data_IF_425577007242
#
_entry.id   IF_425577007242
#
_cell.length_a   1.000
_cell.length_b   1.000
_cell.length_c   1.000
_cell.angle_alpha   90.00
_cell.angle_beta   90.00
_cell.angle_gamma   90.00
#
_symmetry.space_group_name_H-M   'P 1'
#
loop_
_entity.id
_entity.type
_entity.pdbx_description
1 polymer ?
#
# COMPACT_ATOMS: atom_id res chain seq x y z
N UNK A 1 -6.62 -35.93 44.87
CA UNK A 1 -5.68 -35.05 43.94
C UNK A 1 -4.90 -36.52 42.60
N UNK A 2 -6.45 -37.38 42.05
CA UNK A 2 -6.42 -38.74 41.30
C UNK A 2 -6.99 -38.86 39.90
N UNK A 3 -7.94 -37.40 39.90
CA UNK A 3 -9.06 -37.44 38.93
C UNK A 3 -8.44 -36.17 37.77
N UNK A 4 -7.52 -35.54 37.62
CA UNK A 4 -7.43 -34.58 37.03
C UNK A 4 -6.13 -35.17 35.96
N UNK A 5 -5.75 -35.94 35.89
CA UNK A 5 -4.69 -36.26 34.81
C UNK A 5 -5.05 -37.29 33.52
N UNK A 6 -6.27 -37.85 34.23
CA UNK A 6 -6.92 -38.80 33.12
C UNK A 6 -7.79 -38.08 32.07
N UNK A 7 -8.48 -36.82 32.70
CA UNK A 7 -9.13 -35.98 31.34
C UNK A 7 -7.93 -35.39 30.60
N UNK A 8 -6.63 -34.79 31.14
CA UNK A 8 -5.68 -33.87 30.19
C UNK A 8 -5.17 -35.01 29.19
N UNK A 9 -5.25 -36.29 29.63
CA UNK A 9 -4.77 -37.73 28.79
C UNK A 9 -5.77 -37.71 27.33
N UNK A 10 -7.23 -37.63 27.69
CA UNK A 10 -8.44 -38.12 26.66
C UNK A 10 -8.21 -36.68 25.88
N UNK A 11 -8.11 -35.32 26.44
CA UNK A 11 -7.85 -34.48 25.25
C UNK A 11 -7.29 -34.50 24.44
N UNK A 12 -5.47 -34.96 24.40
CA UNK A 12 -4.60 -34.85 23.71
C UNK A 12 -4.24 -35.95 22.76
N UNK A 13 -5.22 -37.12 23.21
CA UNK A 13 -5.46 -37.84 22.04
C UNK A 13 -6.40 -37.94 21.01
N UNK A 14 -7.26 -37.23 20.96
CA UNK A 14 -8.63 -36.88 20.22
C UNK A 14 -7.81 -36.15 18.94
N UNK A 15 -6.37 -35.28 19.16
CA UNK A 15 -6.02 -34.28 18.15
C UNK A 15 -4.85 -34.95 17.66
N UNK A 16 -4.72 -36.28 17.31
CA UNK A 16 -3.60 -37.28 16.77
C UNK A 16 -4.24 -38.35 15.43
N UNK A 17 -5.60 -38.19 15.10
CA UNK A 17 -6.24 -38.59 14.12
C UNK A 17 -6.78 -37.55 13.10
N UNK A 18 -6.70 -37.27 12.29
CA UNK A 18 -7.32 -36.23 10.86
C UNK A 18 -6.52 -36.39 10.56
N UNK A 19 -6.82 -37.46 8.65
CA UNK A 19 -6.22 -37.40 7.97
C UNK A 19 -5.99 -35.97 7.13
N UNK A 20 -4.64 -35.53 5.95
CA UNK A 20 -4.33 -34.63 5.63
C UNK A 20 -5.14 -34.47 4.25
N UNK A 21 -6.13 -33.21 4.39
CA UNK A 21 -6.90 -32.68 3.73
C UNK A 21 -5.79 -32.06 2.29
N UNK A 22 -6.35 -33.09 0.97
CA UNK A 22 -5.10 -32.91 -0.30
C UNK A 22 -5.21 -30.96 -0.21
N UNK A 23 -3.87 -31.01 -1.25
CA UNK A 23 -3.31 -29.78 -1.83
C UNK A 23 -4.32 -28.73 -2.64
N UNK A 24 -4.67 -27.49 -2.25
CA UNK A 24 -4.21 -26.30 -3.04
C UNK A 24 -4.37 -25.29 -2.40
N UNK A 25 -3.40 -24.16 -2.53
CA UNK A 25 -2.99 -22.94 -2.54
C UNK A 25 -1.94 -22.62 -1.46
N UNK A 26 -0.31 -23.26 -1.04
CA UNK A 26 0.50 -22.50 -0.66
C UNK A 26 0.95 -21.57 -1.26
N UNK A 27 0.92 -20.96 -2.49
CA UNK A 27 1.26 -19.81 -2.73
C UNK A 27 0.55 -18.34 -1.99
N UNK A 28 -0.36 -18.20 -1.84
CA UNK A 28 -1.15 -17.11 -1.32
C UNK A 28 -0.15 -16.46 0.00
N UNK A 29 0.04 -17.12 0.87
CA UNK A 29 0.56 -17.44 1.79
C UNK A 29 1.97 -16.76 2.22
N UNK A 30 2.77 -17.38 1.03
CA UNK A 30 4.72 -17.06 0.74
C UNK A 30 5.17 -15.94 1.01
N UNK A 31 4.51 -14.60 0.65
CA UNK A 31 5.02 -13.32 0.60
C UNK A 31 5.32 -12.75 2.64
N UNK A 32 4.53 -13.35 3.08
CA UNK A 32 4.42 -13.04 4.57
C UNK A 32 5.46 -13.48 4.99
N UNK A 33 6.09 -14.94 4.70
CA UNK A 33 6.73 -15.63 5.15
C UNK A 33 8.41 -15.68 4.32
N UNK A 34 8.98 -14.97 3.13
CA UNK A 34 9.54 -15.01 2.58
C UNK A 34 10.74 -14.06 3.41
N UNK A 35 12.34 -14.78 3.54
CA UNK A 35 12.96 -14.50 4.20
C UNK A 35 13.65 -13.28 4.41
N UNK A 36 13.22 -12.19 5.25
CA UNK A 36 13.84 -10.61 5.37
C UNK A 36 14.88 -10.45 5.51
N UNK A 37 16.07 -11.04 6.04
CA UNK A 37 17.33 -10.96 6.04
C UNK A 37 17.92 -10.85 5.22
N UNK A 38 17.85 -11.29 3.69
CA UNK A 38 18.43 -11.01 2.61
C UNK A 38 18.04 -9.52 2.13
N UNK A 39 16.77 -9.23 2.04
CA UNK A 39 16.71 -7.62 2.04
C UNK A 39 16.89 -6.50 2.72
N UNK A 40 17.38 -7.06 4.12
CA UNK A 40 17.86 -6.12 4.99
C UNK A 40 19.40 -5.63 4.67
N UNK A 41 20.33 -6.23 4.10
CA UNK A 41 21.06 -6.43 3.67
C UNK A 41 21.49 -5.64 2.54
N UNK A 42 20.31 -5.41 1.73
CA UNK A 42 20.75 -5.19 0.24
C UNK A 42 19.85 -3.52 0.67
N UNK A 43 19.26 -3.75 1.45
CA UNK A 43 18.44 -2.10 1.42
C UNK A 43 19.73 -1.81 2.83
N UNK A 44 20.20 -1.76 3.30
CA UNK A 44 21.51 -1.45 4.22
C UNK A 44 22.41 -0.81 2.85
N UNK A 45 22.99 -1.81 2.31
CA UNK A 45 24.13 -1.21 1.09
C UNK A 45 23.40 -0.26 0.33
N UNK A 46 22.14 -0.37 -0.67
CA UNK A 46 21.24 0.83 -1.20
C UNK A 46 21.98 1.95 -0.04
N UNK A 47 21.53 2.17 0.67
CA UNK A 47 21.08 3.37 1.86
C UNK A 47 22.88 3.73 1.82
N UNK A 48 23.37 3.13 2.06
CA UNK A 48 24.59 3.18 2.30
C UNK A 48 25.52 4.10 1.11
N UNK A 49 25.70 3.12 -0.18
CA UNK A 49 25.70 3.80 -1.33
C UNK A 49 25.27 5.02 -1.73
N UNK A 50 23.77 5.29 -1.55
CA UNK A 50 22.81 6.42 -2.29
C UNK A 50 23.98 7.47 -0.67
N UNK A 51 24.07 7.18 0.37
CA UNK A 51 24.43 8.44 1.29
C UNK A 51 26.20 8.76 1.03
N UNK A 52 26.83 7.82 0.74
CA UNK A 52 28.33 8.43 0.55
C UNK A 52 28.20 8.69 -0.74
N UNK A 53 27.85 7.91 -1.73
CA UNK A 53 28.34 7.95 -3.49
C UNK A 53 27.26 9.32 -3.77
N UNK A 54 26.58 9.00 -3.32
CA UNK A 54 25.56 10.31 -3.43
C UNK A 54 24.15 9.60 -5.32
N UNK A 55 23.07 10.37 -4.88
CA UNK A 55 21.67 10.44 -5.98
C UNK A 55 22.45 9.62 -7.36
N UNK A 56 23.47 10.49 -7.80
CA UNK A 56 23.72 10.02 -9.42
C UNK A 56 24.11 9.12 -9.64
N UNK A 57 25.39 8.88 -8.80
CA UNK A 57 26.03 7.53 -8.91
C UNK A 57 25.60 6.38 -8.69
N UNK A 58 24.73 6.18 -7.82
CA UNK A 58 24.11 5.10 -7.21
C UNK A 58 22.93 4.96 -8.05
N UNK A 59 22.56 5.60 -8.94
CA UNK A 59 21.50 5.70 -9.79
C UNK A 59 22.05 4.66 -10.99
N UNK A 60 23.34 4.65 -11.18
CA UNK A 60 24.17 3.83 -11.94
C UNK A 60 23.97 2.08 -11.69
N UNK A 61 23.62 2.19 -10.37
CA UNK A 61 23.52 0.54 -10.17
C UNK A 61 22.06 0.05 -10.56
N UNK A 62 21.10 0.69 -10.51
CA UNK A 62 19.46 0.31 -10.71
C UNK A 62 19.44 -0.67 -12.07
N UNK A 63 20.23 -0.13 -13.41
CA UNK A 63 19.88 -0.89 -14.52
C UNK A 63 19.73 -2.32 -14.38
N UNK A 64 21.45 -2.93 -13.99
CA UNK A 64 22.08 -4.14 -13.44
C UNK A 64 20.83 -4.84 -12.50
N UNK A 65 20.49 -4.19 -11.60
CA UNK A 65 19.95 -4.52 -10.62
C UNK A 65 18.15 -5.08 -11.08
N UNK A 66 17.62 -4.24 -11.70
CA UNK A 66 16.58 -4.16 -12.62
C UNK A 66 16.60 -5.44 -13.38
N UNK A 67 17.20 -5.87 -14.31
CA UNK A 67 17.96 -6.43 -15.12
C UNK A 67 18.24 -7.97 -14.24
N UNK A 68 18.87 -7.57 -12.97
CA UNK A 68 18.77 -8.92 -12.47
C UNK A 68 17.39 -9.59 -12.02
N UNK A 69 16.54 -8.94 -11.33
CA UNK A 69 15.82 -9.53 -10.56
C UNK A 69 14.74 -9.57 -11.91
N UNK A 70 14.67 -9.08 -12.87
CA UNK A 70 14.20 -9.39 -14.26
C UNK A 70 14.44 -11.19 -14.61
N UNK A 71 15.71 -11.68 -14.68
CA UNK A 71 15.75 -12.47 -14.94
C UNK A 71 16.06 -13.59 -13.73
N UNK A 72 16.23 -13.36 -12.73
CA UNK A 72 16.19 -14.72 -11.48
C UNK A 72 15.20 -14.62 -10.43
N UNK A 73 14.24 -13.34 -10.49
CA UNK A 73 13.16 -13.67 -9.87
C UNK A 73 11.76 -13.88 -10.59
N UNK A 74 11.49 -15.32 -10.63
CA UNK A 74 10.24 -15.41 -11.95
C UNK A 74 9.32 -15.22 -11.33
N UNK A 75 8.77 -15.67 -9.92
CA UNK A 75 7.43 -15.15 -9.17
C UNK A 75 7.16 -13.50 -9.35
N UNK A 76 7.73 -13.04 -8.88
CA UNK A 76 7.50 -11.49 -9.59
C UNK A 76 7.30 -11.57 -10.52
N UNK A 77 7.87 -11.35 -11.47
CA UNK A 77 8.33 -11.87 -13.24
C UNK A 77 6.65 -12.01 -13.65
N UNK A 78 6.45 -13.14 -13.36
CA UNK A 78 5.04 -13.71 -13.56
C UNK A 78 3.74 -12.60 -13.49
N UNK A 79 4.08 -11.87 -12.09
CA UNK A 79 2.88 -11.29 -11.54
C UNK A 79 2.97 -9.77 -12.68
N UNK A 80 4.38 -9.46 -12.76
CA UNK A 80 4.76 -8.28 -13.77
C UNK A 80 3.70 -8.27 -14.94
N UNK A 81 4.50 -9.79 -15.50
CA UNK A 81 3.85 -9.85 -17.12
C UNK A 81 2.52 -10.04 -17.23
N UNK A 82 1.56 -10.32 -15.92
CA UNK A 82 0.26 -10.46 -16.23
C UNK A 82 -0.37 -9.03 -15.91
N UNK A 83 0.02 -8.08 -14.96
CA UNK A 83 -0.59 -6.80 -14.94
C UNK A 83 -0.31 -5.87 -16.57
N UNK A 84 1.30 -6.18 -17.00
CA UNK A 84 1.30 -5.17 -18.09
C UNK A 84 0.63 -5.76 -19.34
N UNK A 85 0.54 -7.08 -19.24
CA UNK A 85 -0.14 -7.01 -20.72
C UNK A 85 -2.04 -7.04 -20.12
N UNK A 86 -2.72 -6.51 -18.91
CA UNK A 86 -3.66 -6.13 -18.81
C UNK A 86 -3.70 -4.73 -18.97
N UNK A 87 -2.66 -3.74 -18.26
CA UNK A 87 -2.45 -2.76 -18.17
C UNK A 87 -2.23 -1.53 -19.89
N UNK A 88 -1.51 -2.37 -20.30
CA UNK A 88 -1.04 -2.02 -21.93
C UNK A 88 -1.11 -3.07 -23.04
N UNK A 89 -1.28 -4.14 -22.67
CA UNK A 89 -2.08 -4.92 -23.94
C UNK A 89 -1.07 -6.49 -24.53
N UNK A 90 -1.34 -7.19 -25.26
CA UNK A 90 -0.39 -7.87 -25.53
C UNK A 90 0.34 -7.83 -26.28
N UNK A 91 0.84 -6.54 -26.57
CA UNK A 91 2.65 -6.11 -26.88
C UNK A 91 3.54 -5.76 -25.51
N UNK A 92 2.80 -6.12 -24.27
CA UNK A 92 3.73 -5.89 -23.39
C UNK A 92 4.65 -6.72 -23.45
N UNK A 93 6.21 -6.45 -22.99
CA UNK A 93 7.08 -7.47 -23.37
C UNK A 93 8.34 -7.47 -22.15
N UNK A 94 9.48 -7.83 -22.31
CA UNK A 94 10.54 -7.76 -21.20
C UNK A 94 11.11 -6.35 -21.11
N UNK A 95 10.94 -5.99 -22.37
CA UNK A 95 11.61 -3.89 -21.84
C UNK A 95 10.02 -3.28 -21.05
N UNK A 96 9.40 -3.60 -21.22
CA UNK A 96 8.49 -2.73 -20.07
C UNK A 96 8.32 -3.56 -18.75
N UNK A 97 8.76 -5.13 -18.31
CA UNK A 97 8.77 -5.30 -16.90
C UNK A 97 9.83 -4.72 -16.72
N UNK A 98 11.09 -4.48 -17.80
CA UNK A 98 12.56 -3.78 -16.99
C UNK A 98 12.11 -2.78 -16.90
N UNK A 99 11.74 -1.73 -16.95
CA UNK A 99 11.06 -0.57 -17.01
C UNK A 99 10.41 -0.41 -15.79
N UNK A 100 9.74 -1.70 -15.45
CA UNK A 100 8.72 -1.20 -14.09
C UNK A 100 9.51 -1.40 -12.84
N UNK A 101 10.41 -2.25 -13.61
CA UNK A 101 11.65 -2.99 -12.06
C UNK A 101 12.30 -1.53 -12.02
N UNK A 102 12.91 -1.23 -12.63
CA UNK A 102 13.75 0.17 -12.58
C UNK A 102 12.76 1.51 -12.27
N UNK A 103 12.04 1.55 -12.57
CA UNK A 103 11.11 2.55 -11.80
C UNK A 103 10.67 2.13 -10.63
N UNK A 104 10.38 0.89 -9.74
CA UNK A 104 10.33 0.62 -8.58
C UNK A 104 11.70 1.03 -7.67
N UNK A 105 13.09 0.24 -8.70
CA UNK A 105 13.76 0.68 -7.91
C UNK A 105 14.51 2.02 -7.84
N UNK A 106 14.19 2.90 -8.80
CA UNK A 106 14.14 4.43 -8.94
C UNK A 106 13.62 4.80 -7.08
N UNK A 107 11.96 4.63 -6.79
CA UNK A 107 11.68 5.01 -6.25
C UNK A 107 12.01 4.75 -4.61
N UNK A 108 12.30 3.23 -4.63
CA UNK A 108 13.03 3.04 -3.74
C UNK A 108 14.67 3.52 -2.66
N UNK A 109 15.01 3.75 -3.82
CA UNK A 109 16.68 4.80 -4.06
C UNK A 109 15.97 6.13 -3.76
N UNK A 110 15.40 6.58 -4.44
CA UNK A 110 14.89 8.22 -3.58
C UNK A 110 14.14 8.27 -2.59
N UNK A 111 13.13 7.52 -2.06
CA UNK A 111 12.72 7.03 -0.58
C UNK A 111 13.99 7.53 0.33
N UNK A 112 15.38 7.31 0.31
CA UNK A 112 16.15 7.60 1.02
C UNK A 112 16.49 8.71 1.15
N UNK A 113 16.66 9.74 -0.14
CA UNK A 113 16.42 10.97 0.11
C UNK A 113 15.60 12.05 0.51
N UNK A 114 14.02 11.22 0.17
CA UNK A 114 12.50 11.83 0.71
C UNK A 114 13.04 12.25 2.55
N UNK A 115 13.96 10.80 2.75
CA UNK A 115 13.55 10.51 4.61
C UNK A 115 14.71 11.65 5.21
N UNK A 116 15.19 11.36 4.02
CA UNK A 116 16.51 12.48 4.92
C UNK A 116 16.58 14.41 4.66
N UNK A 117 15.21 14.26 3.90
CA UNK A 117 14.52 15.80 4.28
C UNK A 117 15.48 16.65 2.70
N UNK A 118 16.14 15.63 1.38
CA UNK A 118 16.58 16.26 0.20
C UNK A 118 15.33 16.12 -0.71
N UNK A 119 14.62 17.40 -0.60
CA UNK A 119 13.57 17.64 -1.45
C UNK A 119 14.12 18.13 -2.75
N UNK A 120 15.27 19.12 -2.62
CA UNK A 120 15.96 20.10 -3.31
C UNK A 120 16.47 19.30 -4.56
N UNK A 121 17.12 17.70 -4.44
CA UNK A 121 16.75 17.00 -5.88
C UNK A 121 16.02 16.67 -6.99
N UNK A 122 14.84 17.13 -5.88
CA UNK A 122 13.32 16.70 -7.29
C UNK A 122 12.61 17.75 -7.42
N UNK A 123 11.94 17.43 -8.79
CA UNK A 123 10.95 18.30 -9.15
C UNK A 123 9.82 17.59 -8.70
N UNK A 124 9.04 18.06 -8.41
CA UNK A 124 7.80 18.08 -8.07
C UNK A 124 6.12 18.59 -8.33
N UNK A 125 5.49 18.08 -9.47
CA UNK A 125 3.99 18.76 -9.77
C UNK A 125 3.20 18.44 -8.63
N UNK A 126 2.12 18.82 -8.21
CA UNK A 126 1.28 18.98 -7.19
C UNK A 126 -0.26 19.36 -8.54
N UNK A 127 -0.79 18.52 -7.90
CA UNK A 127 -2.49 18.51 -8.74
C UNK A 127 -3.13 18.48 -7.37
N UNK A 128 -4.29 19.05 -7.36
CA UNK A 128 -5.82 18.27 -6.22
C UNK A 128 -5.75 19.14 -5.14
N UNK A 129 -4.60 19.67 -4.77
CA UNK A 129 -3.76 20.52 -3.44
C UNK A 129 -5.11 21.37 -2.81
N UNK A 130 -5.60 22.35 -3.72
CA UNK A 130 -6.28 22.80 -3.04
C UNK A 130 -7.67 22.24 -2.40
N UNK A 131 -8.42 21.25 -2.84
CA UNK A 131 -9.55 20.72 -2.11
C UNK A 131 -9.05 20.04 -0.85
N UNK A 132 -7.86 19.46 -0.87
CA UNK A 132 -7.29 19.24 0.61
C UNK A 132 -7.10 20.12 1.50
N UNK A 133 -6.35 21.22 1.08
CA UNK A 133 -5.89 22.28 2.36
C UNK A 133 -7.17 22.43 2.49
N UNK A 134 -8.01 23.08 1.86
CA UNK A 134 -9.75 23.67 2.42
C UNK A 134 -10.30 22.29 3.64
N UNK A 135 -9.93 21.03 3.39
CA UNK A 135 -10.56 20.33 4.05
C UNK A 135 -9.60 20.24 5.67
N UNK A 136 -8.51 20.45 5.33
CA UNK A 136 -7.56 20.59 6.65
C UNK A 136 -7.68 22.21 7.71
N UNK A 137 -8.05 23.43 6.32
CA UNK A 137 -8.34 24.57 7.31
C UNK A 137 -9.48 24.11 7.74
N UNK A 138 -10.69 23.67 7.22
CA UNK A 138 -11.92 23.47 8.02
C UNK A 138 -12.00 22.29 9.62
N UNK A 139 -10.72 21.95 9.66
CA UNK A 139 -10.76 21.18 10.83
C UNK A 139 -10.96 19.82 10.91
N UNK A 140 -11.31 19.38 9.93
CA UNK A 140 -12.11 18.46 9.54
C UNK A 140 -11.16 16.77 9.67
N UNK A 141 -9.92 17.59 9.69
CA UNK A 141 -9.16 16.00 8.66
C UNK A 141 -9.80 15.66 7.52
N UNK A 142 -8.46 14.26 6.57
CA UNK A 142 -9.14 13.46 5.79
C UNK A 142 -8.71 12.36 5.89
N UNK A 143 -9.16 11.30 5.54
CA UNK A 143 -8.25 10.17 4.86
C UNK A 143 -7.72 10.42 3.51
N UNK A 144 -6.34 9.99 3.52
CA UNK A 144 -5.73 9.84 2.06
C UNK A 144 -5.44 8.59 2.17
N UNK A 145 -6.19 7.91 0.72
CA UNK A 145 -6.34 6.37 0.58
C UNK A 145 -5.65 6.72 -1.06
N UNK A 146 -4.23 5.53 -0.41
CA UNK A 146 -3.16 5.21 -2.30
C UNK A 146 -3.39 4.30 -2.45
N UNK A 147 -2.15 4.00 -2.98
CA UNK A 147 -1.69 2.37 -3.49
C UNK A 147 -0.33 2.36 -3.43
N UNK A 148 0.16 1.05 -4.19
CA UNK A 148 1.52 0.84 -4.30
C UNK A 148 2.06 1.73 -5.56
N UNK A 149 1.92 2.91 -5.86
CA UNK A 149 1.83 3.29 -6.94
C UNK A 149 2.99 4.60 -6.88
N UNK A 150 3.86 4.48 -7.40
CA UNK A 150 5.23 5.66 -7.29
C UNK A 150 5.69 5.10 -6.19
N UNK A 151 5.70 6.50 -5.16
CA UNK A 151 6.04 7.18 -3.99
C UNK A 151 5.29 7.21 -3.04
N UNK A 152 4.85 7.09 -2.21
CA UNK A 152 4.21 7.67 -0.96
C UNK A 152 4.85 8.40 -0.13
N UNK A 153 6.37 8.51 0.28
CA UNK A 153 6.89 9.73 1.01
C UNK A 153 7.12 10.91 0.05
N UNK A 154 7.12 10.80 -1.59
CA UNK A 154 7.11 11.66 -2.20
C UNK A 154 5.74 12.71 -1.88
N UNK A 155 4.74 12.17 -1.62
CA UNK A 155 3.62 12.80 -1.23
C UNK A 155 3.88 13.31 0.15
N UNK A 156 4.27 12.54 1.32
CA UNK A 156 5.17 13.91 2.53
C UNK A 156 6.34 14.79 2.23
N UNK A 157 6.62 14.71 1.39
CA UNK A 157 7.88 15.61 0.43
C UNK A 157 7.54 17.16 0.33
N UNK A 158 6.15 17.17 -0.49
CA UNK A 158 5.77 18.28 -0.95
C UNK A 158 5.35 19.27 0.20
N UNK A 159 4.79 18.49 1.51
CA UNK A 159 4.40 19.74 2.36
C UNK A 159 5.48 20.45 2.47
N UNK A 160 6.99 20.12 2.74
CA UNK A 160 8.45 20.44 3.24
C UNK A 160 8.51 21.60 2.08
N UNK A 161 8.14 21.41 0.98
CA UNK A 161 8.95 22.84 -0.52
C UNK A 161 7.77 23.71 -0.08
N UNK A 162 6.32 24.01 0.73
CA UNK A 162 5.72 24.80 0.48
C UNK A 162 5.22 25.36 2.33
N UNK A 163 5.74 26.64 2.26
CA UNK A 163 6.13 26.90 4.11
C UNK A 163 4.55 27.07 4.35
N UNK A 164 3.70 27.28 3.74
CA UNK A 164 2.22 27.82 4.33
C UNK A 164 1.36 26.58 3.98
N UNK A 165 1.82 25.49 3.86
CA UNK A 165 1.33 24.01 3.72
C UNK A 165 1.90 23.33 4.97
N UNK A 166 2.94 24.43 6.10
CA UNK A 166 3.45 23.19 7.09
C UNK A 166 2.16 23.07 7.95
N UNK A 167 0.84 23.11 7.76
CA UNK A 167 -0.20 23.42 8.75
C UNK A 167 -1.32 21.87 8.58
N UNK A 168 -0.51 21.12 7.17
CA UNK A 168 -0.99 20.13 7.11
C UNK A 168 -0.45 19.01 7.60
N UNK A 169 -0.71 18.58 8.52
CA UNK A 169 -0.24 17.37 9.41
C UNK A 169 -0.65 15.64 8.81
N UNK A 170 0.50 15.32 8.35
CA UNK A 170 0.07 14.00 8.18
C UNK A 170 1.04 12.23 8.45
N UNK A 171 -0.74 11.63 9.18
CA UNK A 171 -0.01 10.74 9.66
C UNK A 171 -0.13 9.05 8.91
N UNK A 172 0.55 8.14 8.70
CA UNK A 172 0.55 7.12 8.34
C UNK A 172 -0.20 6.01 9.42
N UNK A 173 -1.32 5.24 8.78
CA UNK A 173 -2.32 4.51 9.24
C UNK A 173 -1.52 2.93 8.68
N UNK A 174 -1.18 2.01 9.87
CA UNK A 174 -0.65 0.71 9.31
C UNK A 174 -1.38 -0.25 10.68
N UNK A 175 -1.35 -1.63 10.24
CA UNK A 175 -1.34 -2.18 11.05
C UNK A 175 -0.24 -2.78 12.21
N UNK A 176 -0.47 -3.22 13.42
CA UNK A 176 0.73 -2.98 14.63
C UNK A 176 1.93 -4.19 13.74
N UNK A 177 1.77 -5.23 13.21
CA UNK A 177 2.62 -5.85 12.89
C UNK A 177 3.48 -5.09 11.60
N UNK A 178 2.66 -4.57 10.66
CA UNK A 178 3.61 -3.79 9.79
C UNK A 178 3.96 -2.44 10.21
N UNK A 179 3.43 -2.06 10.88
CA UNK A 179 4.30 -0.33 11.69
C UNK A 179 5.56 -0.65 12.84
N UNK A 180 5.50 -2.11 13.12
CA UNK A 180 6.90 -2.39 13.95
C UNK A 180 8.00 -2.40 12.85
N UNK A 181 7.96 -2.95 11.58
CA UNK A 181 8.63 -3.27 10.81
C UNK A 181 9.31 -1.74 10.03
N UNK A 182 8.29 -1.22 9.51
CA UNK A 182 8.56 -0.13 8.73
C UNK A 182 9.09 1.09 9.86
N UNK A 183 8.46 1.23 11.03
CA UNK A 183 9.35 2.08 11.72
C UNK A 183 10.60 1.82 12.47
N UNK A 184 11.00 0.94 12.32
CA UNK A 184 12.51 0.47 12.54
C UNK A 184 13.37 0.62 11.06
N UNK A 185 12.77 0.78 10.06
CA UNK A 185 13.23 0.97 8.75
C UNK A 185 13.02 2.43 8.46
N UNK A 186 12.16 2.80 9.01
CA UNK A 186 12.18 4.30 8.52
C UNK A 186 13.00 5.33 10.10
N UNK A 187 13.25 4.85 10.85
CA UNK A 187 13.93 5.46 12.18
C UNK A 187 15.60 5.32 12.32
N UNK A 188 15.85 4.03 10.93
CA UNK A 188 17.03 4.06 10.93
C UNK A 188 17.49 4.94 9.65
N UNK A 189 16.74 5.40 8.89
CA UNK A 189 16.92 6.57 7.82
C UNK A 189 16.26 8.01 7.84
N UNK A 190 15.99 7.99 8.65
CA UNK A 190 15.04 9.16 8.70
C UNK A 190 15.91 9.65 9.62
N UNK A 191 16.11 11.57 9.34
CA UNK A 191 16.35 12.29 9.96
C UNK A 191 15.23 12.37 11.04
N UNK A 192 15.40 13.34 12.19
CA UNK A 192 14.82 12.93 13.49
C UNK A 192 13.34 13.86 13.05
N UNK A 193 13.51 15.32 12.54
CA UNK A 193 12.49 16.38 11.95
C UNK A 193 11.35 15.15 10.65
N UNK A 194 12.06 14.25 10.07
CA UNK A 194 11.40 13.80 8.53
C UNK A 194 11.06 12.54 9.11
N UNK A 195 10.75 11.87 10.06
CA UNK A 195 9.96 11.21 10.62
C UNK A 195 8.82 11.54 10.19
N UNK A 196 7.67 10.34 9.47
CA UNK A 196 6.24 10.10 9.68
C UNK A 196 6.04 10.12 11.16
N UNK A 197 4.81 10.68 11.36
CA UNK A 197 3.65 10.14 12.42
C UNK A 197 3.45 8.58 11.89
N UNK A 198 3.41 7.66 13.01
CA UNK A 198 2.68 6.54 12.34
C UNK A 198 1.81 6.35 13.73
N UNK A 199 0.21 6.27 13.23
CA UNK A 199 -0.87 5.90 13.85
C UNK A 199 -1.31 3.95 13.75
N UNK A 200 -0.60 3.14 14.67
CA UNK A 200 -1.28 1.78 14.91
C UNK A 200 -2.84 1.48 15.02
N UNK A 201 -3.39 0.98 13.66
CA UNK A 201 -4.52 0.78 14.10
C UNK A 201 -4.88 -0.82 14.60
N UNK A 202 -6.41 -0.86 15.00
CA UNK A 202 -6.73 -2.61 15.86
C UNK A 202 -6.29 -2.63 17.01
N UNK A 203 -6.24 -1.24 18.06
CA UNK A 203 -6.37 -1.39 19.01
C UNK A 203 -7.25 -0.15 19.81
N UNK A 204 -8.39 -0.26 20.74
CA UNK A 204 -9.15 1.10 21.13
C UNK A 204 -8.95 2.00 21.10
N UNK A 205 -7.51 2.42 22.01
CA UNK A 205 -7.09 3.94 22.14
C UNK A 205 -6.09 4.14 20.97
N UNK A 206 -5.97 3.27 19.94
CA UNK A 206 -5.63 4.21 18.31
C UNK A 206 -6.45 4.51 17.74
N UNK A 207 -7.65 4.31 18.26
CA UNK A 207 -8.66 4.59 17.48
C UNK A 207 -9.00 5.74 18.17
N UNK A 208 -9.09 6.47 19.37
CA UNK A 208 -9.31 7.49 19.92
C UNK A 208 -7.90 8.50 19.52
N UNK A 209 -7.07 8.34 19.70
CA UNK A 209 -5.60 9.19 18.90
C UNK A 209 -6.09 9.31 17.50
N UNK A 210 -6.53 8.37 16.53
CA UNK A 210 -7.10 8.58 15.60
C UNK A 210 -8.04 9.92 14.85
N UNK A 211 -9.08 9.90 15.96
CA UNK A 211 -9.88 10.47 16.09
C UNK A 211 -9.31 12.26 16.05
N UNK A 212 -8.63 12.29 17.63
CA UNK A 212 -8.11 13.41 18.07
C UNK A 212 -6.95 13.82 17.00
N UNK A 213 -6.47 13.36 16.51
CA UNK A 213 -5.53 13.64 14.97
C UNK A 213 -6.34 14.54 14.08
N UNK A 214 -7.50 13.56 13.54
CA UNK A 214 -8.59 14.17 12.55
C UNK A 214 -8.87 15.26 13.00
N UNK A 215 -9.47 15.21 14.65
CA UNK A 215 -10.61 16.58 14.83
C UNK A 215 -9.55 17.50 15.25
N UNK A 216 -8.57 17.93 14.92
CA UNK A 216 -7.11 18.61 15.20
C UNK A 216 -6.77 18.73 13.50
N UNK A 217 -7.37 18.57 12.51
CA UNK A 217 -7.26 18.74 11.06
C UNK A 217 -5.82 17.76 10.36
N UNK A 218 -5.61 17.26 11.40
CA UNK A 218 -4.67 16.13 10.56
C UNK A 218 -5.31 15.19 9.62
N UNK A 219 -4.24 14.48 8.89
CA UNK A 219 -4.47 13.77 7.35
C UNK A 219 -4.36 12.33 8.16
N UNK A 220 -4.75 10.92 7.69
CA UNK A 220 -4.95 10.28 8.05
C UNK A 220 -4.23 9.40 6.57
N UNK A 221 -3.01 8.95 6.20
CA UNK A 221 -3.02 7.92 5.22
C UNK A 221 -2.52 6.71 5.35
N UNK A 222 -3.26 5.80 4.18
CA UNK A 222 -3.06 4.62 4.23
C UNK A 222 -3.28 3.91 2.66
N UNK A 223 -2.61 2.83 2.35
CA UNK A 223 -2.69 2.00 1.18
C UNK A 223 -4.11 0.88 1.22
N UNK A 224 -4.35 1.27 0.26
CA UNK A 224 -5.84 0.41 0.04
C UNK A 224 -6.35 -0.43 -1.18
N UNK A 225 -5.09 -0.59 -1.99
CA UNK A 225 -5.16 -1.30 -2.83
C UNK A 225 -4.56 -3.12 -2.54
N UNK A 226 -4.58 -3.37 -0.93
CA UNK A 226 -4.20 -5.12 -0.94
C UNK A 226 -5.53 -5.42 0.62
N UNK A 227 -5.97 -6.55 0.42
CA UNK A 227 -6.60 -7.17 1.10
C UNK A 227 -5.85 -7.73 2.17
N UNK A 228 -5.74 -7.69 3.73
CA UNK A 228 -5.48 -8.13 4.85
C UNK A 228 -4.93 -9.81 4.04
N UNK A 229 -3.95 -10.19 4.86
CA UNK A 229 -3.39 -11.21 4.32
C UNK A 229 -4.31 -12.16 5.71
N UNK A 230 -4.35 -13.29 5.52
CA UNK A 230 -5.43 -14.28 6.03
C UNK A 230 -6.94 -14.25 6.09
N UNK A 231 -7.43 -13.09 5.51
CA UNK A 231 -8.88 -12.88 5.12
C UNK A 231 -9.65 -13.62 4.29
N UNK A 232 -8.65 -14.81 3.48
CA UNK A 232 -9.32 -15.60 2.62
C UNK A 232 -9.47 -16.74 3.48
N UNK A 233 -8.63 -17.29 4.49
CA UNK A 233 -8.94 -18.25 5.41
C UNK A 233 -9.91 -18.02 6.22
N UNK A 234 -10.42 -16.94 6.84
CA UNK A 234 -11.34 -16.60 8.05
C UNK A 234 -12.46 -16.55 7.58
N UNK A 235 -13.53 -17.56 7.90
CA UNK A 235 -14.91 -17.83 7.65
C UNK A 235 -15.43 -16.82 7.44
N UNK A 236 -16.53 -16.92 6.47
CA UNK A 236 -17.46 -15.84 5.67
C UNK A 236 -17.84 -14.41 6.63
N UNK A 237 -18.27 -14.43 7.94
CA UNK A 237 -18.65 -13.63 8.44
C UNK A 237 -17.22 -13.20 9.39
N UNK A 238 -15.89 -13.75 9.35
CA UNK A 238 -15.00 -12.79 9.15
C UNK A 238 -13.93 -12.20 8.54
N UNK A 239 -14.33 -12.79 7.11
CA UNK A 239 -13.73 -12.09 6.13
C UNK A 239 -14.29 -10.53 6.00
N UNK A 240 -13.17 -10.05 6.51
CA UNK A 240 -13.49 -8.71 5.69
C UNK A 240 -13.99 -7.89 5.21
N UNK A 241 -14.97 -6.89 4.92
CA UNK A 241 -15.78 -6.85 3.69
C UNK A 241 -15.14 -6.02 2.71
N UNK A 242 -14.56 -7.12 2.12
CA UNK A 242 -13.78 -7.48 0.84
C UNK A 242 -14.87 -7.09 -0.64
N UNK A 243 -14.82 -5.92 -1.30
CA UNK A 243 -15.81 -5.88 -2.56
C UNK A 243 -14.91 -6.28 -3.52
N UNK A 244 -15.89 -7.61 -4.60
CA UNK A 244 -15.64 -8.04 -5.81
C UNK A 244 -15.48 -6.58 -6.84
N UNK A 245 -14.78 -6.07 -7.37
CA UNK A 245 -15.05 -5.02 -8.64
C UNK A 245 -14.62 -5.58 -9.42
N UNK A 246 -14.23 -4.72 -11.23
CA UNK A 246 -13.73 -5.55 -11.99
C UNK A 246 -12.48 -4.33 -11.97
N UNK A 247 -11.08 -4.93 -12.66
CA UNK A 247 -9.94 -3.67 -12.57
C UNK A 247 -8.93 -4.55 -13.83
N UNK A 248 -8.52 -3.67 -14.51
CA UNK A 248 -8.50 -4.13 -15.68
C UNK A 248 -8.37 -5.12 -16.55
N UNK A 249 -10.07 -5.14 -16.67
CA UNK A 249 -10.70 -6.26 -17.35
C UNK A 249 -11.23 -7.45 -16.85
N UNK A 250 -10.73 -7.57 -15.52
CA UNK A 250 -10.76 -8.65 -14.61
C UNK A 250 -11.09 -8.63 -13.49
N UNK A 251 -12.17 -9.21 -12.55
CA UNK A 251 -11.98 -9.39 -11.81
C UNK A 251 -11.27 -9.13 -10.16
N UNK A 252 -11.50 -8.46 -9.24
CA UNK A 252 -10.08 -7.85 -7.87
C UNK A 252 -10.87 -7.95 -7.26
N UNK A 253 -10.47 -8.13 -6.03
CA UNK A 253 -10.89 -7.89 -4.73
C UNK A 253 -10.25 -7.07 -3.74
N UNK A 254 -11.32 -5.91 -3.24
CA UNK A 254 -10.47 -4.99 -2.74
C UNK A 254 -11.20 -4.11 -1.56
N UNK A 255 -10.48 -4.18 -0.19
CA UNK A 255 -10.64 -3.98 1.07
C UNK A 255 -11.73 -3.08 1.45
N UNK A 256 -12.79 -2.94 1.56
CA UNK A 256 -13.65 -1.73 1.76
C UNK A 256 -13.49 -0.95 3.50
N UNK A 257 -12.34 -1.64 4.48
CA UNK A 257 -12.42 -1.54 5.53
C UNK A 257 -11.50 0.08 5.82
N UNK A 258 -10.67 0.51 4.83
CA UNK A 258 -10.20 2.40 5.53
C UNK A 258 -11.81 3.13 5.07
N UNK A 259 -12.57 2.57 3.97
CA UNK A 259 -13.64 3.48 3.61
C UNK A 259 -14.69 3.57 4.78
N UNK A 260 -14.94 2.23 4.99
CA UNK A 260 -15.96 2.44 6.66
C UNK A 260 -15.49 2.86 7.74
N UNK A 261 -13.95 3.16 7.79
CA UNK A 261 -13.18 3.73 9.26
C UNK A 261 -13.54 5.17 8.59
N UNK A 262 -13.20 5.81 7.78
CA UNK A 262 -13.67 7.21 6.76
C UNK A 262 -15.55 7.19 7.30
N UNK A 263 -15.98 6.53 7.10
CA UNK A 263 -17.81 6.88 6.98
C UNK A 263 -17.85 6.86 8.73
N UNK A 264 -17.43 5.49 9.56
CA UNK A 264 -17.63 5.82 10.99
C UNK A 264 -16.65 7.43 11.66
N UNK A 265 -15.91 7.59 10.92
CA UNK A 265 -15.48 8.82 12.06
C UNK A 265 -16.03 9.73 11.30
N UNK A 266 -16.83 10.00 10.01
CA UNK A 266 -17.24 11.08 9.37
C UNK A 266 -16.23 11.94 8.16
N UNK A 267 -15.73 11.30 7.86
CA UNK A 267 -14.34 12.46 7.41
C UNK A 267 -14.35 11.95 5.66
N UNK A 268 -13.66 13.43 5.02
CA UNK A 268 -13.79 13.28 3.62
C UNK A 268 -12.49 12.27 3.42
N UNK A 269 -12.42 11.82 2.05
CA UNK A 269 -11.73 10.15 1.84
C UNK A 269 -11.15 11.05 0.29
N UNK A 270 -10.31 10.96 -0.02
CA UNK A 270 -9.00 11.60 -1.29
C UNK A 270 -8.75 10.50 -1.58
N UNK A 271 -8.49 9.87 -2.79
CA UNK A 271 -7.12 9.67 -3.61
C UNK A 271 -6.21 10.32 -3.47
N UNK A 272 -5.19 9.51 -3.80
CA UNK A 272 -3.45 9.82 -3.41
C UNK A 272 -2.26 9.09 -4.33
N UNK A 273 -1.49 9.80 -4.90
CA UNK A 273 -0.79 9.03 -5.55
C UNK A 273 0.77 10.05 -6.10
N UNK A 274 1.76 9.59 -5.49
CA UNK A 274 2.93 9.81 -5.90
C UNK A 274 3.69 9.38 -7.29
N UNK A 275 3.23 9.81 -8.38
CA UNK A 275 3.70 8.77 -9.59
C UNK A 275 4.84 9.35 -10.22
N UNK A 276 5.79 8.60 -10.19
CA UNK A 276 7.28 8.44 -10.68
C UNK A 276 7.16 9.01 -12.46
N UNK A 277 7.97 9.90 -12.93
CA UNK A 277 7.85 10.34 -14.24
C UNK A 277 9.20 10.36 -14.42
N UNK A 278 10.34 9.67 -14.41
CA UNK A 278 11.51 9.28 -14.56
C UNK A 278 12.61 10.43 -14.24
N UNK A 279 13.84 10.05 -13.94
CA UNK A 279 14.81 11.15 -13.33
C UNK A 279 14.38 11.49 -12.33
N UNK A 280 14.22 12.87 -11.74
CA UNK A 280 14.22 13.56 -10.34
C UNK A 280 12.55 13.77 -10.69
N UNK A 281 11.65 13.72 -10.71
CA UNK A 281 10.80 13.93 -10.96
C UNK A 281 9.08 13.25 -10.72
N UNK A 282 8.73 14.03 -9.83
CA UNK A 282 7.50 13.48 -9.16
C UNK A 282 6.12 14.06 -9.91
N UNK A 283 4.75 13.70 -10.14
CA UNK A 283 3.59 14.43 -10.13
C UNK A 283 2.52 13.62 -8.78
N UNK A 284 2.81 14.60 -7.82
CA UNK A 284 1.63 14.50 -6.83
C UNK A 284 0.33 14.67 -7.23
N UNK A 285 -0.83 13.78 -6.89
CA UNK A 285 -2.31 13.73 -7.15
C UNK A 285 -2.92 13.93 -5.85
N UNK A 286 -4.05 14.62 -5.68
CA UNK A 286 -5.03 14.47 -4.82
C UNK A 286 -6.05 14.50 -5.58
N UNK A 287 -7.32 13.80 -4.91
CA UNK A 287 -8.18 14.24 -5.63
C UNK A 287 -9.92 13.02 -5.12
N UNK A 288 -10.92 13.99 -4.68
CA UNK A 288 -11.90 13.77 -3.83
C UNK A 288 -12.66 12.55 -3.99
N UNK A 289 -12.83 11.22 -3.26
CA UNK A 289 -13.35 10.07 -3.79
C UNK A 289 -14.64 10.42 -2.93
N UNK A 290 -14.98 10.58 -1.97
CA UNK A 290 -16.30 10.49 -1.17
C UNK A 290 -16.18 11.62 -0.09
N UNK A 291 -17.16 12.38 0.59
CA UNK A 291 -17.25 12.71 1.67
C UNK A 291 -18.52 12.40 2.68
N UNK A 292 -18.15 11.95 3.75
CA UNK A 292 -19.26 10.84 4.91
C UNK A 292 -19.64 11.96 5.84
N UNK A 293 -19.15 13.28 5.84
CA UNK A 293 -19.29 14.83 6.70
C UNK A 293 -20.96 14.38 7.08
N UNK A 294 -21.59 14.05 6.64
CA UNK A 294 -23.53 14.26 6.42
C UNK A 294 -23.39 12.50 7.00
N UNK A 295 -24.38 12.75 8.19
CA UNK A 295 -25.40 11.20 8.46
C UNK A 295 -25.83 10.83 7.69
N UNK A 296 -25.72 9.24 7.24
CA UNK A 296 -26.68 8.28 6.08
C UNK A 296 -27.92 8.35 6.91
N UNK A 297 -29.19 8.73 5.92
CA UNK A 297 -30.51 8.03 6.64
C UNK A 297 -30.46 7.03 7.22
N UNK A 298 -29.92 6.06 6.75
CA UNK A 298 -29.74 4.76 7.02
C UNK A 298 -28.53 3.41 6.70
N UNK A 299 -28.52 2.34 7.37
CA UNK A 299 -27.72 1.64 7.03
C UNK A 299 -27.40 1.22 5.78
N UNK A 300 -28.58 1.07 4.76
CA UNK A 300 -28.67 0.88 3.19
C UNK A 300 -27.85 1.97 2.84
N UNK A 301 -28.52 2.89 2.72
CA UNK A 301 -27.65 4.18 2.08
C UNK A 301 -26.06 4.02 2.65
N UNK A 302 -25.64 3.97 3.87
CA UNK A 302 -24.14 3.67 4.27
C UNK A 302 -23.70 3.45 3.77
N UNK A 303 -24.01 1.73 3.45
CA UNK A 303 -23.41 0.95 2.39
C UNK A 303 -23.29 0.91 1.32
N UNK A 304 -24.20 1.98 0.75
CA UNK A 304 -23.87 2.66 -0.79
C UNK A 304 -23.11 3.42 -1.16
N UNK A 305 -23.13 3.88 0.25
CA UNK A 305 -21.87 5.43 -0.23
C UNK A 305 -20.41 5.01 0.31
N UNK A 306 -20.60 3.70 1.08
CA UNK A 306 -19.21 3.10 1.29
C UNK A 306 -18.92 2.65 -0.49
N UNK A 307 -19.73 1.76 -0.79
CA UNK A 307 -19.48 1.56 -1.96
C UNK A 307 -19.38 1.50 -3.60
N UNK A 308 -19.84 3.08 -3.09
CA UNK A 308 -19.73 4.30 -4.37
C UNK A 308 -17.54 4.71 -3.98
N UNK A 309 -17.42 4.62 -3.41
CA UNK A 309 -16.57 5.39 -2.60
C UNK A 309 -15.41 4.64 -2.69
N UNK A 310 -15.37 2.96 -2.55
CA UNK A 310 -14.52 1.60 -3.36
C UNK A 310 -14.81 1.60 -4.83
N UNK A 311 -16.11 2.13 -5.33
CA UNK A 311 -15.64 2.20 -7.01
C UNK A 311 -15.33 3.16 -7.30
N UNK A 312 -15.10 4.35 -7.39
CA UNK A 312 -14.52 5.60 -6.93
C UNK A 312 -12.95 5.66 -7.20
N UNK A 313 -12.46 4.77 -6.02
CA UNK A 313 -11.42 4.84 -6.12
C UNK A 313 -10.45 3.96 -6.97
N UNK A 314 -11.50 2.43 -6.98
CA UNK A 314 -10.74 1.43 -7.67
C UNK A 314 -10.52 2.01 -9.52
N UNK A 315 -12.03 2.83 -9.84
CA UNK A 315 -11.62 3.45 -11.02
C UNK A 315 -10.47 4.17 -11.29
N UNK A 316 -9.91 4.78 -10.17
CA UNK A 316 -8.87 6.17 -10.06
C UNK A 316 -7.63 5.41 -10.60
N UNK A 317 -7.59 4.18 -9.49
CA UNK A 317 -6.40 3.18 -9.65
C UNK A 317 -6.44 2.54 -11.08
N UNK A 318 -7.23 1.93 -11.75
CA UNK A 318 -6.97 1.52 -13.30
C UNK A 318 -6.59 2.68 -13.60
N UNK A 319 -7.47 4.01 -14.20
CA UNK A 319 -6.52 4.91 -14.90
C UNK A 319 -5.61 5.57 -14.48
N UNK A 320 -4.93 5.52 -13.73
CA UNK A 320 -3.57 5.77 -13.29
C UNK A 320 -2.77 4.70 -13.67
N UNK A 321 -3.10 3.36 -13.65
CA UNK A 321 -2.18 2.14 -13.90
C UNK A 321 -2.33 2.14 -15.63
N UNK A 322 -3.51 2.60 -16.37
CA UNK A 322 -2.92 2.77 -17.88
C UNK A 322 -2.38 3.94 -18.08
N UNK A 323 -2.62 5.35 -17.29
CA UNK A 323 -1.76 6.34 -17.63
C UNK A 323 0.01 6.16 -17.81
N UNK A 324 0.09 5.64 -16.15
CA UNK A 324 1.64 4.80 -16.00
C UNK A 324 1.74 3.72 -15.30
N UNK A 325 1.80 2.85 -16.60
CA UNK A 325 1.85 1.73 -16.19
C UNK A 325 2.95 1.10 -15.68
N UNK A 326 3.99 1.79 -15.45
CA UNK A 326 5.34 1.19 -15.14
C UNK A 326 5.34 1.76 -13.59
N UNK A 327 4.30 2.05 -12.62
CA UNK A 327 4.24 2.80 -11.32
C UNK A 327 3.66 2.07 -10.48
N UNK A 328 2.84 1.16 -10.53
CA UNK A 328 2.18 0.36 -9.77
C UNK A 328 2.90 -0.74 -9.41
N UNK A 329 3.35 -1.17 -7.81
CA UNK A 329 4.53 -2.02 -7.74
C UNK A 329 3.73 -3.46 -7.02
N UNK A 330 2.83 -3.82 -7.61
CA UNK A 330 2.01 -5.11 -7.62
C UNK A 330 2.82 -6.21 -7.72
N UNK A 331 3.74 -7.02 -6.98
CA UNK A 331 4.52 -8.33 -7.79
C UNK A 331 3.63 -9.57 -6.67
N UNK A 332 2.65 -9.65 -6.34
CA UNK A 332 1.49 -10.71 -5.73
C UNK A 332 0.69 -11.13 -6.93
N UNK A 333 -0.11 -12.04 -6.95
CA UNK A 333 -1.28 -12.49 -7.56
C UNK A 333 -2.35 -11.63 -6.84
N UNK A 334 -3.20 -10.53 -8.03
CA UNK A 334 -4.00 -9.70 -7.89
C UNK A 334 -5.43 -10.00 -8.21
N UNK A 335 -5.75 -10.75 -9.10
CA UNK A 335 -6.70 -10.80 -9.80
C UNK A 335 -7.01 -12.70 -9.03
N UNK A 336 -8.86 -12.40 -8.72
CA UNK A 336 -9.38 -13.74 -8.57
C UNK A 336 -9.34 -14.18 -9.71
N UNK A 337 -8.61 -15.40 -9.99
CA UNK A 337 -8.45 -16.16 -11.60
C UNK A 337 -9.46 -17.29 -11.63
N UNK A 338 -10.63 -17.74 -12.23
CA UNK A 338 -10.73 -18.88 -12.90
C UNK A 338 -9.59 -20.13 -12.37
N UNK A 339 -10.24 -20.95 -11.63
CA UNK A 339 -9.21 -22.05 -11.14
C UNK A 339 -8.90 -22.88 -12.45
N UNK A 340 -9.15 -22.45 -13.95
CA UNK A 340 -9.61 -23.74 -15.20
C UNK A 340 -8.61 -22.03 -16.36
N UNK A 341 -8.00 -21.52 -16.05
CA UNK A 341 -7.18 -20.65 -16.87
C UNK A 341 -6.10 -21.42 -17.23
N UNK A 342 -5.31 -22.31 -18.43
CA UNK A 342 -4.19 -22.66 -18.87
C UNK A 342 -3.33 -21.43 -18.68
N UNK A 343 -2.06 -21.80 -17.99
CA UNK A 343 -0.67 -21.07 -18.26
C UNK A 343 -0.91 -21.10 -19.41
N UNK A 344 -0.59 -19.47 -19.35
CA UNK A 344 -0.24 -18.39 -20.92
C UNK A 344 1.04 -19.19 -21.12
N UNK A 345 1.40 -19.99 -22.01
CA UNK A 345 2.96 -20.19 -22.63
C UNK A 345 3.59 -19.26 -22.68
#
# INVERSE_FOLDING_TARGET
MKHTEAETRAVNAAARTAPPAGGATADAADWTRAPERSNMLALRFICFMAIFFGRRITRLLLPPIALYFLLFAPTPRRHIKRYLYRAIGPQAGWVDGFKLLHAFASTVLDRVYFLRGRMDLFDFRMDGQVELETAALEGRGAFLLGAHVGSFEAMGACKRQQPDQARMRLAMLMYPDNAQRITAILNAISLPEARPHVIALGRPHSMLALRDWLDGGGMGGMLADRTLPGSEEQPAQQRGNNIVLPFLGRPASFNDGPFRLAALLRRPVFFMAGVYRGGARYDVRFERLADFGQRPADAAERERLIRAAVEAYVARLEALCRAYPYNWFNFHDFWLEDADAPAAA
#
